data_IF_396445738018
#
_entry.id   IF_396445738018
#
_cell.length_a   1.000
_cell.length_b   1.000
_cell.length_c   1.000
_cell.angle_alpha   90.00
_cell.angle_beta   90.00
_cell.angle_gamma   90.00
#
_symmetry.space_group_name_H-M   'P 1'
#
loop_
_entity.id
_entity.type
_entity.pdbx_description
1 polymer ?
#
# COMPACT_ATOMS: atom_id res chain seq x y z
N UNK A 1 -9.64 -0.44 -3.55
CA UNK A 1 -9.75 0.83 -2.55
C UNK A 1 -8.89 2.21 -3.13
N UNK A 2 -9.04 3.16 -2.93
CA UNK A 2 -8.16 4.31 -3.49
C UNK A 2 -8.77 5.54 -2.65
N UNK A 3 -8.06 6.73 -2.36
CA UNK A 3 -8.46 8.68 -2.16
C UNK A 3 -8.75 8.87 -3.27
N UNK A 4 -10.42 9.35 -3.64
CA UNK A 4 -10.26 10.24 -4.84
C UNK A 4 -9.69 11.60 -4.36
N UNK A 5 -8.92 12.16 -4.88
CA UNK A 5 -8.32 13.79 -4.77
C UNK A 5 -9.95 15.01 -5.25
N UNK A 6 -10.46 13.79 -6.35
CA UNK A 6 -11.75 15.24 -6.48
C UNK A 6 -12.72 15.27 -5.80
N UNK A 7 -13.37 13.99 -4.84
CA UNK A 7 -14.23 14.54 -3.48
C UNK A 7 -13.43 14.12 -2.33
N UNK A 8 -12.52 14.07 -2.44
CA UNK A 8 -11.59 13.71 -0.82
C UNK A 8 -12.44 12.43 -0.11
N UNK A 9 -12.85 11.54 -0.98
CA UNK A 9 -13.15 10.51 0.03
C UNK A 9 -12.31 9.08 -0.44
N UNK A 10 -12.50 8.17 0.35
CA UNK A 10 -12.14 6.92 0.06
C UNK A 10 -13.12 5.73 -0.60
N UNK A 11 -12.71 5.20 -1.93
CA UNK A 11 -13.62 4.36 -2.29
C UNK A 11 -13.35 3.09 -2.09
N UNK A 12 -14.09 2.26 -2.04
CA UNK A 12 -13.91 0.98 -1.73
C UNK A 12 -14.83 0.07 -2.77
N UNK A 13 -14.02 -1.10 -2.93
CA UNK A 13 -14.40 -2.13 -3.36
C UNK A 13 -15.23 -3.42 -2.53
N UNK A 14 -16.21 -4.32 -2.60
CA UNK A 14 -16.58 -5.03 -2.24
C UNK A 14 -15.87 -6.35 -2.56
N UNK A 15 -15.58 -7.35 -1.90
CA UNK A 15 -14.80 -8.54 -2.81
C UNK A 15 -16.09 -9.30 -3.31
N UNK A 16 -17.52 -9.25 -3.29
CA UNK A 16 -18.54 -9.97 -4.22
C UNK A 16 -17.96 -9.61 -5.59
N UNK A 17 -17.81 -8.01 -5.78
CA UNK A 17 -17.91 -7.06 -6.89
C UNK A 17 -16.47 -7.03 -7.39
N UNK A 18 -15.60 -7.97 -7.39
CA UNK A 18 -14.24 -8.21 -7.84
C UNK A 18 -13.84 -9.14 -8.93
N UNK A 19 -13.79 -9.12 -9.98
CA UNK A 19 -13.19 -9.76 -11.21
C UNK A 19 -12.95 -10.97 -10.31
N UNK A 20 -12.70 -12.44 -11.75
CA UNK A 20 -12.44 -13.80 -11.42
C UNK A 20 -11.07 -13.55 -11.00
N UNK A 21 -10.14 -12.80 -12.33
CA UNK A 21 -8.83 -12.98 -11.87
C UNK A 21 -7.76 -12.21 -10.66
N UNK A 22 -8.79 -11.15 -10.21
CA UNK A 22 -8.86 -10.52 -9.03
C UNK A 22 -8.72 -11.45 -7.92
N UNK A 23 -10.03 -12.38 -7.90
CA UNK A 23 -10.19 -12.75 -6.77
C UNK A 23 -9.11 -14.41 -6.46
N UNK A 24 -8.72 -14.81 -7.98
CA UNK A 24 -7.65 -16.02 -8.25
C UNK A 24 -6.40 -15.64 -7.71
N UNK A 25 -6.10 -14.58 -8.01
CA UNK A 25 -4.45 -13.89 -7.09
C UNK A 25 -5.00 -13.72 -5.94
N UNK A 26 -6.00 -12.75 -5.58
CA UNK A 26 -6.06 -12.55 -3.84
C UNK A 26 -6.20 -14.10 -3.03
N UNK A 27 -6.72 -15.22 -3.99
CA UNK A 27 -6.62 -16.60 -2.88
C UNK A 27 -5.11 -17.44 -3.20
N UNK A 28 -4.01 -16.74 -4.02
CA UNK A 28 -3.04 -18.05 -4.27
C UNK A 28 -2.58 -16.80 -3.16
N UNK A 29 -2.71 -15.41 -2.93
CA UNK A 29 -1.89 -14.98 -1.72
C UNK A 29 -2.62 -15.07 -0.55
N UNK A 30 -3.83 -15.46 -0.25
CA UNK A 30 -4.17 -16.00 1.09
C UNK A 30 -3.36 -17.29 1.61
N UNK A 31 -3.84 -18.10 0.30
CA UNK A 31 -2.51 -19.92 0.23
C UNK A 31 -1.58 -19.12 1.06
N UNK A 32 -0.62 -18.51 0.72
CA UNK A 32 0.66 -18.26 1.26
C UNK A 32 0.71 -17.68 2.31
N UNK A 33 -0.40 -16.85 2.98
CA UNK A 33 -0.15 -15.95 4.35
C UNK A 33 0.05 -16.94 5.74
N UNK A 34 0.40 -16.36 6.46
CA UNK A 34 0.86 -16.94 7.54
C UNK A 34 -0.03 -16.72 9.21
N UNK A 35 -1.62 -15.94 8.72
CA UNK A 35 -2.78 -16.13 9.37
C UNK A 35 -3.90 -16.61 9.39
N UNK A 36 -4.15 -17.65 8.26
CA UNK A 36 -4.90 -18.69 8.23
C UNK A 36 -6.05 -18.10 7.62
N UNK A 37 -5.90 -17.29 7.10
CA UNK A 37 -7.15 -16.06 6.59
C UNK A 37 -8.23 -17.00 5.36
N UNK A 38 -9.00 -16.89 5.27
CA UNK A 38 -9.64 -16.76 3.89
C UNK A 38 -9.00 -16.33 2.63
N UNK A 39 -9.26 -16.26 1.61
CA UNK A 39 -9.45 -15.34 0.44
C UNK A 39 -9.82 -14.14 0.40
N UNK A 40 -11.31 -14.25 1.29
CA UNK A 40 -12.03 -12.80 1.56
C UNK A 40 -11.79 -12.23 2.92
N UNK A 41 -10.94 -13.44 3.99
CA UNK A 41 -10.41 -12.59 5.05
C UNK A 41 -9.06 -12.07 4.41
N UNK A 42 -8.14 -12.41 3.87
CA UNK A 42 -6.75 -12.16 2.92
C UNK A 42 -7.08 -10.17 2.43
N UNK A 43 -8.38 -10.33 2.00
CA UNK A 43 -8.85 -9.64 0.91
C UNK A 43 -9.24 -8.31 2.08
N UNK A 44 -10.02 -8.91 3.09
CA UNK A 44 -10.10 -7.46 3.93
C UNK A 44 -9.10 -7.57 4.76
N UNK A 45 -8.22 -7.98 5.29
CA UNK A 45 -6.91 -7.62 5.80
C UNK A 45 -6.00 -6.44 4.97
N UNK A 46 -5.96 -6.81 3.65
CA UNK A 46 -5.07 -6.04 2.93
C UNK A 46 -5.68 -4.57 2.41
N UNK A 47 -6.68 -5.05 1.95
CA UNK A 47 -7.35 -3.61 1.51
C UNK A 47 -8.20 -3.02 2.18
N UNK A 48 -8.85 -3.68 3.27
CA UNK A 48 -9.80 -2.94 4.08
C UNK A 48 -9.18 -2.07 5.21
N UNK A 49 -8.08 -2.95 5.49
CA UNK A 49 -7.68 -2.86 7.18
C UNK A 49 -6.56 -2.33 6.69
N UNK A 50 -5.04 -2.37 5.70
CA UNK A 50 -3.60 -1.89 6.11
C UNK A 50 -4.25 -0.60 4.88
N UNK A 51 -4.46 -0.95 3.90
CA UNK A 51 -4.62 0.22 2.58
C UNK A 51 -5.96 1.36 3.91
N UNK A 52 -6.41 1.16 4.47
CA UNK A 52 -7.53 2.12 5.32
C UNK A 52 -6.55 4.14 5.58
N UNK A 53 -5.72 3.24 6.42
CA UNK A 53 -4.60 4.24 6.85
C UNK A 53 -3.54 5.15 5.95
N UNK A 54 -3.36 3.56 4.96
CA UNK A 54 -2.24 4.15 3.21
C UNK A 54 -3.31 5.53 2.96
N UNK A 55 -4.65 5.30 3.01
CA UNK A 55 -5.75 6.15 1.95
C UNK A 55 -5.59 7.16 3.25
N UNK A 56 -5.70 7.74 4.29
CA UNK A 56 -5.21 8.98 5.40
C UNK A 56 -4.14 9.57 4.92
N UNK A 57 -2.83 8.73 4.59
CA UNK A 57 -1.91 9.50 4.24
C UNK A 57 -2.21 10.02 2.71
N UNK A 58 -2.29 9.62 1.81
CA UNK A 58 -2.91 10.52 0.71
C UNK A 58 -3.50 11.59 0.91
N UNK A 59 -4.40 11.68 1.96
CA UNK A 59 -5.22 12.88 2.28
C UNK A 59 -4.53 13.69 2.84
N UNK A 60 -3.70 13.32 3.77
CA UNK A 60 -3.00 14.08 4.52
C UNK A 60 -1.96 14.97 3.57
N UNK A 61 -1.09 14.38 2.53
CA UNK A 61 -0.52 14.54 1.47
C UNK A 61 -1.40 16.00 0.55
N UNK A 62 -2.23 15.83 0.38
CA UNK A 62 -3.39 16.54 -0.59
C UNK A 62 -3.83 18.11 0.51
N UNK A 63 -4.17 17.71 1.75
CA UNK A 63 -4.85 18.57 2.62
C UNK A 63 -3.36 19.60 2.70
N UNK A 64 -2.05 18.94 2.70
CA UNK A 64 -0.97 19.71 3.42
C UNK A 64 0.10 20.32 2.16
N UNK A 65 -0.94 20.00 0.55
CA UNK A 65 -0.46 20.36 -0.47
C UNK A 65 0.98 20.12 -1.06
N UNK A 66 1.35 18.94 -0.33
CA UNK A 66 2.66 18.32 -0.16
C UNK A 66 3.04 17.24 -1.64
N UNK A 67 1.45 16.72 -1.96
CA UNK A 67 1.71 15.71 -2.98
C UNK A 67 2.38 16.11 -4.22
N UNK A 68 1.92 17.07 -4.70
CA UNK A 68 2.50 18.21 -6.41
C UNK A 68 4.32 18.24 -6.06
N UNK A 69 4.92 18.07 -4.80
CA UNK A 69 6.40 17.85 -5.00
C UNK A 69 7.21 16.81 -4.41
N UNK A 70 5.96 16.21 -4.30
CA UNK A 70 6.61 14.39 -4.58
C UNK A 70 6.69 13.73 -5.03
N UNK A 71 7.73 12.84 -5.45
CA UNK A 71 7.71 11.57 -6.02
C UNK A 71 6.57 10.61 -6.10
N UNK A 72 6.53 9.61 -7.55
CA UNK A 72 4.92 8.99 -6.63
C UNK A 72 5.50 7.99 -5.49
N UNK A 73 6.91 7.39 -6.09
CA UNK A 73 7.05 6.58 -5.05
C UNK A 73 7.69 7.29 -3.64
N UNK A 74 7.96 8.19 -3.20
CA UNK A 74 8.00 9.25 -2.16
C UNK A 74 6.43 9.69 -1.14
N UNK A 75 4.86 9.58 -2.36
CA UNK A 75 4.10 9.84 -1.85
C UNK A 75 3.52 8.29 -1.26
N UNK A 76 3.82 7.39 -1.90
CA UNK A 76 3.64 5.87 -1.47
C UNK A 76 4.44 5.21 -0.52
N UNK A 77 5.15 5.45 -0.20
CA UNK A 77 6.28 5.38 0.44
C UNK A 77 5.50 5.93 1.78
N UNK A 78 5.59 7.29 1.69
CA UNK A 78 4.87 7.56 3.41
C UNK A 78 3.62 7.51 2.96
N UNK A 79 2.77 7.48 2.41
CA UNK A 79 1.38 6.87 2.73
C UNK A 79 1.40 5.32 3.57
N UNK A 80 2.37 4.56 2.75
CA UNK A 80 2.34 3.21 3.80
C UNK A 80 3.45 3.62 5.28
N UNK A 81 4.25 4.75 5.61
CA UNK A 81 4.36 4.64 6.42
C UNK A 81 3.42 5.30 7.47
N UNK A 82 2.40 5.85 6.92
CA UNK A 82 1.30 6.62 8.22
C UNK A 82 0.70 5.13 8.53
N UNK A 83 0.76 4.51 7.62
CA UNK A 83 -0.42 3.18 7.73
C UNK A 83 0.70 2.28 8.51
N UNK A 84 1.55 2.16 8.20
CA UNK A 84 2.15 0.86 9.68
C UNK A 84 2.50 1.81 11.09
N UNK A 85 2.63 3.29 10.91
CA UNK A 85 2.95 4.14 12.31
C UNK A 85 1.25 3.75 12.84
N UNK A 86 0.15 3.65 12.17
CA UNK A 86 -1.47 4.10 12.32
C UNK A 86 -1.64 2.91 13.23
N UNK A 87 -1.01 1.60 12.70
CA UNK A 87 -1.41 0.29 13.11
C UNK A 87 -0.55 -0.44 14.48
N UNK A 88 0.30 0.49 14.36
CA UNK A 88 1.65 -0.05 15.26
C UNK A 88 1.04 1.03 16.81
N UNK A 89 -0.23 1.68 16.82
CA UNK A 89 -0.62 2.48 17.98
C UNK A 89 -1.68 1.43 18.41
N UNK A 90 -2.36 0.47 17.56
CA UNK A 90 -3.18 -0.10 18.19
C UNK A 90 -3.42 -1.02 19.24
N UNK A 91 -3.77 -1.56 20.11
CA UNK A 91 -4.06 -2.64 21.42
C UNK A 91 -4.44 -4.19 20.46
N UNK A 92 -3.81 -5.02 21.21
CA UNK A 92 -4.15 -5.97 20.90
C UNK A 92 -3.99 -6.57 19.47
N UNK A 93 -4.62 -7.94 18.72
CA UNK A 93 -3.99 -8.46 17.66
C UNK A 93 -3.84 -7.35 16.51
N UNK A 94 -4.25 -6.11 16.28
CA UNK A 94 -4.66 -5.20 15.48
C UNK A 94 -3.52 -4.46 15.40
N UNK A 95 -2.70 -4.68 16.58
CA UNK A 95 -1.09 -3.49 16.27
C UNK A 95 -0.22 -4.54 16.45
N UNK A 96 -0.37 -5.96 15.76
CA UNK A 96 0.87 -7.00 15.28
C UNK A 96 1.10 -6.99 14.45
N UNK A 97 1.64 -5.57 14.02
CA UNK A 97 2.05 -4.98 12.86
C UNK A 97 3.26 -6.17 11.65
N UNK A 98 3.96 -6.76 12.68
CA UNK A 98 4.89 -7.62 11.81
C UNK A 98 4.55 -8.51 11.27
N UNK A 99 3.87 -9.36 12.11
CA UNK A 99 2.72 -10.55 11.75
C UNK A 99 2.13 -10.55 10.88
N UNK A 100 1.48 -9.59 10.70
CA UNK A 100 0.25 -9.07 9.77
C UNK A 100 1.20 -8.21 8.36
N UNK A 101 2.38 -7.83 8.55
CA UNK A 101 2.74 -7.68 6.74
C UNK A 101 3.61 -8.71 6.40
N UNK A 102 4.07 -9.76 7.63
CA UNK A 102 4.41 -11.15 6.84
C UNK A 102 3.32 -11.86 5.79
N UNK A 103 2.18 -11.84 6.73
CA UNK A 103 1.19 -12.26 6.15
C UNK A 103 0.53 -11.40 4.78
N UNK A 104 0.65 -10.02 4.79
CA UNK A 104 0.20 -10.17 3.43
C UNK A 104 1.17 -9.93 2.11
N UNK A 105 2.22 -9.89 3.28
CA UNK A 105 3.57 -10.06 1.53
C UNK A 105 3.98 -10.73 0.95
N UNK A 106 3.90 -12.34 1.71
CA UNK A 106 4.08 -13.70 1.36
C UNK A 106 4.08 -14.01 -0.35
N UNK A 107 3.27 -13.22 -0.88
CA UNK A 107 3.46 -13.41 -2.28
C UNK A 107 4.35 -13.13 -2.80
N UNK A 108 5.27 -11.90 -2.50
CA UNK A 108 6.49 -11.43 -2.99
C UNK A 108 7.09 -12.99 -3.22
N UNK A 109 7.68 -14.39 -2.50
CA UNK A 109 8.66 -15.14 -2.18
C UNK A 109 8.92 -15.67 -3.30
N UNK A 110 7.89 -15.67 -3.91
CA UNK A 110 8.06 -16.40 -5.23
C UNK A 110 8.05 -15.31 -6.87
N UNK A 111 7.71 -14.38 -6.55
CA UNK A 111 7.35 -13.64 -7.60
C UNK A 111 8.45 -12.88 -7.96
N UNK A 112 9.11 -13.02 -9.17
CA UNK A 112 10.13 -12.41 -9.85
C UNK A 112 10.11 -10.30 -9.69
N UNK A 113 10.89 -10.13 -9.55
CA UNK A 113 10.71 -8.59 -9.32
C UNK A 113 10.45 -7.95 -10.57
N UNK A 114 9.60 -6.80 -10.96
CA UNK A 114 9.38 -6.54 -11.81
C UNK A 114 10.37 -5.44 -13.00
N UNK A 115 11.27 -5.02 -11.82
CA UNK A 115 12.29 -4.34 -11.81
C UNK A 115 13.36 -4.60 -13.01
N UNK A 116 13.57 -3.96 -14.42
CA UNK A 116 14.50 -4.38 -15.20
C UNK A 116 15.88 -4.31 -14.49
N UNK A 117 16.80 -5.38 -14.84
CA UNK A 117 18.64 -5.79 -14.86
C UNK A 117 18.99 -4.34 -14.67
N UNK A 118 19.50 -3.85 -13.54
CA UNK A 118 19.90 -2.51 -13.54
C UNK A 118 19.32 -1.14 -13.23
N UNK A 119 17.97 -1.47 -13.27
CA UNK A 119 17.20 0.03 -12.61
C UNK A 119 17.25 -0.85 -10.97
N UNK A 120 16.74 0.61 -10.47
CA UNK A 120 16.12 0.52 -9.24
C UNK A 120 14.69 0.48 -9.32
N UNK A 121 14.01 -0.41 -8.28
CA UNK A 121 12.60 -0.42 -7.66
C UNK A 121 12.08 1.17 -7.96
N UNK A 122 12.52 2.25 -7.20
CA UNK A 122 12.25 3.80 -6.86
C UNK A 122 11.99 4.36 -8.81
N UNK A 123 13.38 4.06 -9.26
CA UNK A 123 13.63 4.81 -10.65
C UNK A 123 12.55 4.29 -12.16
N UNK A 124 12.24 3.05 -11.75
CA UNK A 124 11.49 2.39 -12.52
C UNK A 124 9.85 2.69 -12.03
N UNK A 125 9.16 2.77 -10.74
CA UNK A 125 8.33 2.95 -9.91
C UNK A 125 7.80 4.38 -10.89
N UNK A 126 8.23 5.42 -10.59
CA UNK A 126 8.64 6.74 -10.89
C UNK A 126 8.18 7.46 -11.94
N UNK A 127 9.12 6.13 -13.16
CA UNK A 127 8.68 6.80 -14.67
C UNK A 127 7.20 6.25 -14.97
N UNK A 128 6.93 5.11 -14.30
CA UNK A 128 6.08 4.21 -14.91
C UNK A 128 4.65 4.91 -13.99
N UNK A 129 4.52 5.57 -12.54
CA UNK A 129 3.41 5.87 -12.15
C UNK A 129 2.33 6.86 -12.23
N UNK A 130 2.54 7.53 -13.14
CA UNK A 130 2.11 8.57 -13.82
C UNK A 130 0.73 7.99 -14.67
N UNK A 131 1.50 7.00 -15.49
CA UNK A 131 0.38 6.32 -17.00
C UNK A 131 -0.42 5.48 -15.85
N UNK A 132 0.51 4.86 -14.97
CA UNK A 132 -0.51 4.34 -14.16
C UNK A 132 -1.44 4.30 -13.36
N UNK A 133 -1.78 5.58 -13.15
CA UNK A 133 -2.45 5.92 -12.39
C UNK A 133 -3.77 7.11 -12.87
N UNK A 134 -3.26 7.29 -14.43
CA UNK A 134 -4.40 7.51 -15.47
C UNK A 134 -5.18 6.05 -16.00
N UNK A 135 -4.67 4.76 -15.34
CA UNK A 135 -5.12 3.57 -16.46
C UNK A 135 -4.94 3.45 -17.29
N UNK A 136 -3.95 3.69 -17.54
CA UNK A 136 -3.07 3.78 -19.29
C UNK A 136 -2.23 2.43 -18.65
N UNK A 137 -1.91 1.59 -20.15
CA UNK A 137 -1.08 0.37 -20.11
C UNK A 137 -0.13 0.76 -20.56
N UNK A 138 0.98 -0.01 -19.41
CA UNK A 138 2.12 -0.30 -19.59
C UNK A 138 2.77 -1.10 -18.63
N UNK A 139 4.17 -1.16 -18.22
CA UNK A 139 5.32 -2.01 -17.47
C UNK A 139 4.80 -1.73 -15.85
N UNK A 140 4.17 -0.81 -15.61
CA UNK A 140 3.32 -1.18 -14.18
C UNK A 140 2.16 -1.14 -13.92
N UNK A 141 1.19 -2.35 -13.59
CA UNK A 141 0.07 -2.42 -13.60
C UNK A 141 -0.37 -3.18 -12.13
N UNK A 142 -2.07 -3.10 -12.34
CA UNK A 142 -2.30 -3.82 -10.87
C UNK A 142 -1.26 -4.72 -10.08
N UNK A 143 -0.94 -5.82 -10.86
CA UNK A 143 -0.32 -6.89 -10.39
C UNK A 143 1.12 -6.51 -9.99
N UNK A 144 1.74 -5.77 -10.21
CA UNK A 144 3.15 -5.67 -10.26
C UNK A 144 3.26 -4.73 -9.20
N UNK A 145 2.17 -3.47 -9.12
CA UNK A 145 2.11 -2.48 -8.24
C UNK A 145 1.89 -3.36 -6.74
N UNK A 146 1.56 -3.98 -6.50
CA UNK A 146 0.91 -4.98 -4.99
C UNK A 146 2.54 -5.17 -5.50
N UNK A 147 3.35 -5.84 -6.07
CA UNK A 147 4.75 -6.15 -5.31
C UNK A 147 5.49 -4.66 -5.04
N UNK A 148 5.01 -3.45 -5.41
CA UNK A 148 6.06 -2.53 -5.18
C UNK A 148 5.30 -2.13 -3.63
N UNK A 149 4.26 -2.11 -3.89
CA UNK A 149 3.71 -1.68 -2.37
C UNK A 149 3.69 -2.57 -1.22
N UNK A 150 3.97 -4.11 -1.33
CA UNK A 150 4.77 -4.76 -0.63
C UNK A 150 6.18 -4.96 -0.19
N UNK A 151 7.00 -4.03 -0.96
CA UNK A 151 8.24 -3.92 -1.13
C UNK A 151 8.19 -2.18 0.11
N UNK A 152 7.13 -1.44 -0.04
CA UNK A 152 7.17 -0.13 0.40
C UNK A 152 6.87 -0.67 1.76
N UNK A 153 6.06 -1.41 1.98
CA UNK A 153 5.15 -2.22 3.41
C UNK A 153 6.55 -2.69 4.20
N UNK A 154 7.18 -3.70 3.56
CA UNK A 154 8.73 -3.69 4.37
C UNK A 154 9.31 -3.16 4.97
N UNK A 155 9.88 -1.90 4.13
CA UNK A 155 10.45 -0.63 3.97
C UNK A 155 9.80 0.15 5.15
N UNK A 156 8.81 0.62 5.08
CA UNK A 156 7.86 1.20 6.39
C UNK A 156 7.88 0.59 7.34
N UNK A 157 8.00 -0.45 7.60
CA UNK A 157 7.83 -1.52 8.81
C UNK A 157 9.15 -1.44 9.44
N UNK A 158 10.48 -1.83 8.61
CA UNK A 158 11.67 -1.85 8.83
C UNK A 158 11.88 -0.24 9.68
N UNK A 159 11.55 0.82 8.85
CA UNK A 159 11.90 2.37 9.40
C UNK A 159 10.67 3.01 10.10
N UNK A 160 9.92 2.12 11.28
CA UNK A 160 8.55 2.87 11.61
C UNK A 160 8.98 3.41 12.92
N UNK A 161 10.44 3.31 13.32
CA UNK A 161 10.68 3.99 14.68
C UNK A 161 11.28 5.17 14.06
N UNK A 162 12.08 5.86 13.12
CA UNK A 162 11.87 6.86 12.55
C UNK A 162 10.73 7.95 12.25
N UNK A 163 9.67 7.56 12.17
CA UNK A 163 8.61 7.51 11.34
C UNK A 163 7.22 7.48 12.12
N UNK A 164 7.69 7.74 13.80
CA UNK A 164 6.28 7.92 14.29
C UNK A 164 5.10 8.64 13.91
N UNK A 165 4.32 8.33 13.95
CA UNK A 165 2.86 8.68 13.69
C UNK A 165 2.73 10.16 13.87
N UNK A 166 2.73 10.98 15.06
CA UNK A 166 1.90 11.77 15.33
C UNK A 166 3.29 13.47 14.21
N UNK A 167 4.60 12.62 14.21
CA UNK A 167 5.31 13.31 13.18
C UNK A 167 4.97 13.48 11.88
N UNK A 168 4.59 12.30 11.54
CA UNK A 168 4.48 12.20 10.36
C UNK A 168 3.09 12.47 9.37
N UNK A 169 1.92 12.90 10.65
CA UNK A 169 0.88 13.72 11.05
C UNK A 169 1.42 15.20 11.09
N UNK A 170 1.96 15.62 12.02
CA UNK A 170 2.77 17.59 11.91
C UNK A 170 3.46 17.86 10.80
N UNK A 171 3.77 16.77 9.43
CA UNK A 171 4.57 17.35 8.37
C UNK A 171 3.50 17.61 7.45
N UNK A 172 2.55 17.25 7.71
CA UNK A 172 1.10 17.04 7.08
C UNK A 172 0.76 18.05 7.87
N UNK A 173 0.58 19.18 8.73
CA UNK A 173 -0.35 19.89 8.49
C UNK A 173 -0.30 21.01 7.64
N UNK A 174 -2.05 21.03 7.40
CA UNK A 174 -1.92 22.32 6.20
C UNK A 174 -1.38 23.42 7.30
N UNK A 175 -0.72 24.39 6.37
CA UNK A 175 0.18 25.99 6.82
C UNK A 175 -1.02 26.86 6.57
#
# INVERSE_FOLDING_TARGET
MHYSYDDRTVHFTEWANLDADSRAAITAWAAKGTLGLSPEGMYREMFDSFIAPHELGHYLQDVAKRWKGMSGWDAELEANRIGIAFWSLQPGPEGRVEARIENITRFLDDVPSPVPAGDTAEAFFNRNYAAFSRGEEGPLNAMNYSWFQALMFKTALRERGDHPFCKLVALNKAA
#
